data_IF_621784635502
#
_entry.id   IF_621784635502
#
_cell.length_a   1.000
_cell.length_b   1.000
_cell.length_c   1.000
_cell.angle_alpha   90.00
_cell.angle_beta   90.00
_cell.angle_gamma   90.00
#
_symmetry.space_group_name_H-M   'P 1'
#
loop_
_entity.id
_entity.type
_entity.pdbx_description
1 polymer ?
#
# COMPACT_ATOMS: atom_id res chain seq x y z
N UNK A 1 1.22 -2.47 -20.23
CA UNK A 1 1.85 -3.82 -20.20
C UNK A 1 3.15 -3.59 -19.35
N UNK A 2 4.08 -2.41 -19.18
CA UNK A 2 4.72 -2.39 -18.06
C UNK A 2 4.93 -3.15 -17.07
N UNK A 3 3.71 -2.50 -16.38
CA UNK A 3 3.09 -2.77 -15.06
C UNK A 3 3.14 -3.95 -14.37
N UNK A 4 2.16 -4.96 -15.61
CA UNK A 4 1.47 -6.35 -15.31
C UNK A 4 2.73 -6.98 -15.16
N UNK A 5 4.24 -6.79 -16.22
CA UNK A 5 5.08 -7.32 -15.82
C UNK A 5 5.75 -7.42 -14.56
N UNK A 6 5.78 -6.35 -13.32
CA UNK A 6 6.19 -6.05 -12.59
C UNK A 6 5.64 -6.83 -11.20
N UNK A 7 4.40 -6.71 -11.54
CA UNK A 7 3.35 -7.32 -10.53
C UNK A 7 3.46 -8.53 -10.86
N UNK A 8 3.72 -9.46 -12.29
CA UNK A 8 3.58 -10.81 -12.14
C UNK A 8 5.42 -11.39 -11.56
N UNK A 9 6.26 -10.47 -11.78
CA UNK A 9 7.74 -11.22 -11.38
C UNK A 9 7.26 -11.48 -9.85
N UNK A 10 7.26 -9.75 -9.20
CA UNK A 10 6.73 -9.92 -7.97
C UNK A 10 6.63 -10.86 -7.04
N UNK A 11 5.03 -11.06 -7.69
CA UNK A 11 4.38 -12.63 -7.22
C UNK A 11 4.62 -13.70 -7.02
N UNK A 12 5.87 -14.45 -8.47
CA UNK A 12 6.48 -15.35 -8.45
C UNK A 12 7.55 -15.34 -7.82
N UNK A 13 8.12 -14.33 -7.41
CA UNK A 13 9.31 -14.10 -6.80
C UNK A 13 8.69 -14.13 -4.91
N UNK A 14 7.88 -13.98 -4.14
CA UNK A 14 7.43 -13.95 -3.30
C UNK A 14 7.48 -15.24 -2.29
N UNK A 15 6.83 -16.15 -3.07
CA UNK A 15 7.19 -17.85 -2.63
C UNK A 15 9.10 -18.09 -2.25
N UNK A 16 9.83 -17.72 -2.93
CA UNK A 16 11.47 -17.95 -2.59
C UNK A 16 11.77 -16.74 -1.73
N UNK A 17 10.91 -16.19 -0.69
CA UNK A 17 11.22 -15.41 0.46
C UNK A 17 10.22 -16.13 1.72
N UNK A 18 9.72 -17.45 1.62
CA UNK A 18 9.20 -18.05 2.78
C UNK A 18 10.05 -18.73 3.70
N UNK A 19 11.20 -18.88 3.41
CA UNK A 19 12.34 -18.87 4.84
C UNK A 19 12.67 -17.59 5.35
N UNK A 20 12.44 -16.08 5.16
CA UNK A 20 12.53 -14.88 5.60
C UNK A 20 11.29 -14.71 6.32
N UNK A 21 11.42 -13.94 7.55
CA UNK A 21 10.43 -13.15 8.08
C UNK A 21 9.78 -12.09 7.57
N UNK A 22 9.38 -12.01 6.73
CA UNK A 22 9.06 -11.39 5.45
C UNK A 22 7.71 -9.96 6.59
N UNK A 23 8.04 -8.97 6.93
CA UNK A 23 7.38 -7.94 7.75
C UNK A 23 6.11 -7.37 7.15
N UNK A 24 6.95 -7.02 5.53
CA UNK A 24 5.57 -6.61 4.68
C UNK A 24 6.27 -6.26 3.43
N UNK A 25 4.75 -6.59 2.60
CA UNK A 25 4.86 -6.27 0.72
C UNK A 25 4.54 -4.75 0.51
N UNK A 26 5.55 -3.79 -0.12
CA UNK A 26 4.72 -2.56 0.00
C UNK A 26 4.37 -2.56 -1.40
N UNK A 27 3.30 -1.79 -1.99
CA UNK A 27 2.88 -1.53 -3.14
C UNK A 27 2.37 -0.15 -3.31
N UNK A 28 2.58 0.47 -4.33
CA UNK A 28 2.18 1.96 -4.58
C UNK A 28 0.85 2.02 -5.63
N UNK A 29 0.09 3.06 -5.47
CA UNK A 29 -0.87 2.92 -5.65
C UNK A 29 -0.92 2.27 -6.96
N UNK A 30 -0.86 2.10 -8.02
CA UNK A 30 -0.72 1.72 -9.39
C UNK A 30 -0.69 0.46 -9.05
N UNK A 31 -0.02 -0.28 -8.08
CA UNK A 31 -0.05 -1.47 -8.00
C UNK A 31 -0.71 -2.47 -6.67
N UNK A 32 -1.53 -1.83 -6.01
CA UNK A 32 -2.59 -2.37 -5.34
C UNK A 32 -4.13 -2.54 -6.28
N UNK A 33 -4.19 -4.03 -6.14
CA UNK A 33 -5.26 -4.78 -6.80
C UNK A 33 -5.34 -6.40 -5.88
N UNK A 34 -6.59 -6.95 -6.61
CA UNK A 34 -6.83 -8.09 -5.92
C UNK A 34 -5.65 -9.01 -5.79
N UNK A 35 -5.16 -8.74 -6.92
CA UNK A 35 -3.67 -10.14 -6.69
C UNK A 35 -2.83 -9.90 -5.79
N UNK A 36 -2.88 -8.38 -5.62
CA UNK A 36 -1.25 -8.21 -4.49
C UNK A 36 -1.92 -7.17 -2.83
N UNK A 37 -3.33 -7.29 -2.80
CA UNK A 37 -3.43 -7.53 -1.27
C UNK A 37 -3.86 -8.82 -1.04
N UNK A 38 -2.57 -9.60 -0.37
CA UNK A 38 -2.09 -10.46 0.64
C UNK A 38 -1.90 -10.07 1.71
N UNK A 39 -1.57 -11.53 2.27
CA UNK A 39 -1.19 -11.26 3.56
C UNK A 39 0.00 -10.28 3.70
N UNK A 40 0.29 -9.20 5.24
CA UNK A 40 1.51 -8.46 5.09
C UNK A 40 1.56 -7.25 3.85
N UNK A 41 0.56 -7.06 3.16
CA UNK A 41 0.70 -5.89 2.41
C UNK A 41 0.28 -4.60 3.09
N UNK A 42 1.18 -3.91 2.32
CA UNK A 42 0.98 -2.11 2.58
C UNK A 42 0.95 -1.65 1.33
N UNK A 43 -0.09 -0.69 1.48
CA UNK A 43 -0.19 -0.08 -0.43
C UNK A 43 -0.88 0.95 -0.09
N UNK A 44 -0.66 2.38 -1.17
CA UNK A 44 -1.28 3.21 -1.10
C UNK A 44 -2.80 3.10 -2.37
N UNK A 45 -3.86 3.63 -1.71
CA UNK A 45 -4.87 3.79 -2.61
C UNK A 45 -4.81 5.18 -3.47
N UNK A 46 -5.75 5.47 -4.34
CA UNK A 46 -5.49 6.49 -5.07
C UNK A 46 -7.20 7.21 -4.67
N UNK A 47 -7.18 8.31 -4.13
CA UNK A 47 -8.37 9.47 -3.74
C UNK A 47 -9.61 8.69 -4.24
N UNK A 48 -9.97 8.24 -5.30
CA UNK A 48 -11.18 7.52 -6.63
C UNK A 48 -11.59 6.08 -6.50
N UNK A 49 -10.40 5.40 -5.38
CA UNK A 49 -10.67 4.32 -5.26
C UNK A 49 -11.51 4.16 -4.02
N UNK A 50 -12.16 2.86 -4.31
CA UNK A 50 -13.75 2.82 -3.55
C UNK A 50 -13.50 1.57 -2.97
N UNK A 51 -13.63 1.85 -1.32
CA UNK A 51 -13.98 0.89 -0.31
C UNK A 51 -15.27 0.33 0.13
N UNK A 52 -15.54 -0.50 0.42
CA UNK A 52 -16.83 -1.24 1.39
C UNK A 52 -16.86 -0.65 2.65
N UNK A 53 -17.90 0.61 3.09
CA UNK A 53 -17.73 0.75 4.72
C UNK A 53 -19.09 0.37 4.91
N UNK A 54 -19.94 -0.33 6.05
CA UNK A 54 -21.10 -0.47 6.07
C UNK A 54 -22.09 -1.33 5.14
N UNK A 55 -21.65 -1.62 3.98
CA UNK A 55 -22.16 -2.21 3.03
C UNK A 55 -22.62 -1.13 1.81
N UNK A 56 -21.68 -0.11 2.03
CA UNK A 56 -21.64 1.34 1.12
C UNK A 56 -20.50 1.26 0.46
N UNK A 57 -20.44 1.65 -1.07
CA UNK A 57 -19.42 1.72 -2.09
C UNK A 57 -19.31 2.99 -1.43
N UNK A 58 -17.81 4.00 -1.29
CA UNK A 58 -17.13 5.22 -0.68
C UNK A 58 -16.29 5.35 -1.69
N UNK A 59 -15.84 6.41 -2.29
CA UNK A 59 -14.10 6.93 -2.25
C UNK A 59 -13.39 7.15 -1.08
N UNK A 60 -12.67 6.82 -1.32
CA UNK A 60 -11.62 7.01 -0.33
C UNK A 60 -11.24 8.54 0.16
N UNK A 61 -11.02 9.35 -0.83
CA UNK A 61 -10.80 10.52 -0.90
C UNK A 61 -11.72 11.38 0.03
N UNK A 62 -13.72 10.82 0.13
CA UNK A 62 -14.27 11.45 1.23
C UNK A 62 -13.93 11.02 2.55
N UNK A 63 -13.20 10.12 3.12
CA UNK A 63 -12.92 9.70 4.34
C UNK A 63 -12.10 11.04 4.51
N UNK A 64 -12.51 11.83 6.13
CA UNK A 64 -12.30 12.58 6.90
C UNK A 64 -10.74 11.67 7.65
N UNK A 65 -9.60 12.34 8.13
CA UNK A 65 -8.84 12.10 8.32
C UNK A 65 -8.43 11.00 9.56
N UNK A 66 -7.84 9.86 9.23
CA UNK A 66 -8.25 9.07 10.54
C UNK A 66 -8.01 7.91 9.78
N UNK A 67 -8.29 6.38 11.13
CA UNK A 67 -7.91 5.16 10.75
C UNK A 67 -9.45 4.59 10.63
N UNK A 68 -9.77 3.67 9.26
CA UNK A 68 -11.21 2.79 9.10
C UNK A 68 -10.78 1.25 9.03
N UNK A 69 -11.76 1.02 9.49
CA UNK A 69 -11.96 -0.79 8.84
C UNK A 69 -12.94 -0.60 7.83
N UNK A 70 -12.54 -1.09 6.73
CA UNK A 70 -12.97 -1.23 5.13
C UNK A 70 -12.77 -2.16 4.74
N UNK A 71 -13.73 -2.73 3.42
CA UNK A 71 -13.51 -3.84 2.36
C UNK A 71 -12.61 -3.25 1.15
N UNK A 72 -12.03 -3.52 0.37
CA UNK A 72 -11.25 -3.10 -0.61
C UNK A 72 -11.07 -4.52 -1.31
N UNK A 73 -11.55 -4.49 -2.48
CA UNK A 73 -11.67 -5.51 -3.46
C UNK A 73 -12.36 -6.81 -2.92
N UNK A 74 -13.01 -6.53 -1.81
CA UNK A 74 -13.20 -8.25 -1.17
C UNK A 74 -12.66 -8.53 0.00
N UNK A 75 -11.39 -7.59 0.16
CA UNK A 75 -10.55 -7.62 1.22
C UNK A 75 -10.82 -6.83 2.32
N UNK A 76 -10.93 -7.10 3.42
CA UNK A 76 -10.64 -6.26 4.83
C UNK A 76 -9.44 -5.95 4.88
N UNK A 77 -9.67 -3.99 4.85
CA UNK A 77 -8.21 -4.04 4.90
C UNK A 77 -8.26 -2.64 6.21
N UNK A 78 -7.15 -1.90 7.13
CA UNK A 78 -7.16 -0.99 7.87
C UNK A 78 -6.53 0.27 6.59
N UNK A 79 -7.53 1.26 6.28
CA UNK A 79 -6.81 2.39 5.64
C UNK A 79 -6.51 3.47 6.72
N UNK A 80 -6.19 3.89 6.47
CA UNK A 80 -5.02 5.16 7.64
C UNK A 80 -5.64 6.54 5.95
N UNK A 81 -5.96 7.54 6.48
CA UNK A 81 -6.09 9.37 5.67
C UNK A 81 -5.58 9.75 6.96
N UNK A 82 -4.22 10.73 6.06
CA UNK A 82 -3.53 11.61 6.54
C UNK A 82 -3.52 12.75 5.97
N UNK A 83 -3.95 14.11 6.61
CA UNK A 83 -3.36 15.33 5.86
C UNK A 83 -2.30 15.74 6.07
N UNK A 84 -1.68 16.27 5.05
CA UNK A 84 -0.65 16.86 5.10
C UNK A 84 0.35 15.80 4.94
N UNK A 85 0.50 14.51 4.17
CA UNK A 85 1.69 13.12 4.25
C UNK A 85 2.89 14.09 3.85
N UNK A 86 3.90 14.33 4.78
CA UNK A 86 5.08 15.15 4.62
C UNK A 86 4.80 16.62 3.64
N UNK A 87 3.92 17.20 3.34
CA UNK A 87 4.04 18.45 2.70
C UNK A 87 3.54 17.80 0.95
N UNK A 88 2.91 16.66 0.60
CA UNK A 88 2.58 16.36 -0.77
C UNK A 88 0.56 16.15 -0.37
N UNK A 89 0.00 16.83 0.60
CA UNK A 89 -1.13 16.76 0.45
C UNK A 89 -1.83 15.40 1.50
N UNK A 90 -3.07 15.01 1.31
CA UNK A 90 -3.82 13.90 1.48
C UNK A 90 -3.47 12.97 1.10
N UNK A 91 -2.47 11.71 1.98
CA UNK A 91 -2.84 10.70 1.86
C UNK A 91 -3.66 9.47 2.54
N UNK A 92 -3.76 8.38 1.29
CA UNK A 92 -4.11 6.87 1.49
C UNK A 92 -3.63 6.12 2.00
N UNK A 93 -2.93 5.27 2.80
CA UNK A 93 -2.09 4.40 2.60
C UNK A 93 -3.16 3.23 3.35
N UNK A 94 -2.95 1.84 2.85
CA UNK A 94 -3.73 0.55 4.06
C UNK A 94 -3.29 -0.61 3.99
N UNK A 95 -3.14 -1.37 4.80
CA UNK A 95 -2.49 -2.56 5.67
C UNK A 95 -3.55 -3.62 5.40
N UNK A 96 -3.42 -4.75 4.86
CA UNK A 96 -4.27 -5.75 5.13
C UNK A 96 -3.89 -6.64 6.45
N UNK A 97 -2.95 -6.19 7.43
CA UNK A 97 -2.85 -6.34 8.61
C UNK A 97 -3.81 -5.60 9.59
N UNK A 98 -4.84 -6.01 10.25
CA UNK A 98 -5.70 -5.22 10.86
C UNK A 98 -5.30 -4.51 12.23
N UNK A 99 -4.24 -5.37 12.57
CA UNK A 99 -3.57 -5.05 13.65
C UNK A 99 -2.48 -4.10 13.89
N UNK A 100 -2.07 -3.81 12.71
CA UNK A 100 -1.19 -2.47 11.88
C UNK A 100 -1.46 -1.51 13.18
N UNK A 101 -0.35 -0.88 13.36
CA UNK A 101 -0.82 0.42 13.68
C UNK A 101 -0.50 1.86 13.00
N UNK A 102 -1.47 3.02 12.87
CA UNK A 102 -1.19 4.50 12.51
C UNK A 102 0.33 4.39 11.89
N UNK A 103 1.20 4.02 13.23
CA UNK A 103 2.62 4.24 12.92
C UNK A 103 3.53 3.12 12.14
N UNK A 104 2.80 2.10 12.30
CA UNK A 104 3.40 0.68 11.32
C UNK A 104 3.13 1.27 10.00
N UNK A 105 1.71 1.23 9.85
CA UNK A 105 1.41 1.72 8.09
C UNK A 105 1.91 2.44 7.95
N UNK A 106 2.36 4.23 8.50
CA UNK A 106 2.85 5.11 7.90
C UNK A 106 4.85 5.37 7.97
N UNK A 107 4.90 4.20 8.81
CA UNK A 107 6.43 4.08 8.93
C UNK A 107 6.81 3.15 7.51
N UNK A 108 6.61 2.00 7.38
CA UNK A 108 6.15 0.80 6.58
C UNK A 108 6.60 1.69 5.05
N UNK A 109 5.06 2.47 4.79
CA UNK A 109 5.07 3.26 3.82
C UNK A 109 5.73 3.98 3.17
N UNK A 110 6.74 4.57 4.43
CA UNK A 110 7.59 5.46 4.34
C UNK A 110 8.69 4.81 3.89
N UNK A 111 9.26 4.07 4.17
CA UNK A 111 10.65 3.26 3.56
C UNK A 111 10.64 2.52 2.72
N UNK A 112 9.77 2.69 1.91
CA UNK A 112 9.59 2.83 -0.02
C UNK A 112 10.48 3.38 -0.28
N UNK A 113 10.64 4.46 -0.15
CA UNK A 113 11.05 6.03 -0.34
C UNK A 113 12.83 5.58 -0.56
N UNK A 114 13.33 4.60 0.69
CA UNK A 114 14.16 4.27 0.58
C UNK A 114 14.96 3.48 -0.68
N UNK A 115 13.91 2.43 -1.14
CA UNK A 115 13.96 2.03 -2.13
C UNK A 115 14.76 2.78 -3.50
N UNK A 116 13.60 3.73 -3.84
CA UNK A 116 14.07 4.96 -4.53
C UNK A 116 15.06 5.48 -4.97
N UNK A 117 15.62 5.71 -3.44
CA UNK A 117 16.88 6.16 -3.17
C UNK A 117 18.28 5.20 -3.98
N UNK A 118 17.78 3.91 -3.36
CA UNK A 118 18.95 2.73 -3.39
C UNK A 118 18.99 2.96 -5.08
N UNK A 119 17.63 3.05 -6.04
CA UNK A 119 17.78 2.67 -7.54
C UNK A 119 18.46 3.95 -8.69
N UNK A 120 17.89 5.23 -7.51
CA UNK A 120 19.28 6.64 -7.79
C UNK A 120 20.49 6.82 -7.70
N UNK A 121 21.34 6.29 -6.53
CA UNK A 121 22.45 6.11 -6.34
C UNK A 121 22.96 5.35 -7.86
N UNK A 122 22.89 4.51 -8.00
CA UNK A 122 23.46 3.57 -9.68
C UNK A 122 23.35 4.38 -10.72
N UNK A 123 22.38 5.35 -10.74
CA UNK A 123 21.60 6.45 -12.10
C UNK A 123 23.21 7.38 -11.90
N UNK A 124 23.38 7.90 -10.85
CA UNK A 124 24.12 9.44 -10.97
C UNK A 124 25.67 8.76 -11.14
N UNK A 125 25.68 7.54 -11.03
CA UNK A 125 27.29 7.43 -11.93
C UNK A 125 27.17 6.98 -13.19
N UNK A 126 26.32 7.16 -13.89
CA UNK A 126 26.51 7.44 -15.04
C UNK A 126 26.03 8.73 -15.79
#
# INVERSE_FOLDING_TARGET
MESKIKVDVSLELLPSLAGFNVKAIVFDSWYVNSRTLRGNTVGELKSNARVVEGGRSVPVGEFPQGEYLVEYLGTPIKLLVVDDYKGYGRGYSSSTDLHDTPEDVTTTWGDRWDIGALIRGPKSLG
#
